data_IF_580863636996
#
_entry.id   IF_580863636996
#
_cell.length_a   1.000
_cell.length_b   1.000
_cell.length_c   1.000
_cell.angle_alpha   90.00
_cell.angle_beta   90.00
_cell.angle_gamma   90.00
#
_symmetry.space_group_name_H-M   'P 1'
#
loop_
_entity.id
_entity.type
_entity.pdbx_description
1 polymer ?
#
# COMPACT_ATOMS: atom_id res chain seq x y z
N UNK A 1 -33.79 -18.23 -2.59
CA UNK A 1 -34.76 -17.34 -0.97
C UNK A 1 -33.56 -18.00 0.19
N UNK A 2 -33.75 -19.38 0.76
CA UNK A 2 -32.82 -19.72 2.12
C UNK A 2 -31.52 -20.23 1.78
N UNK A 3 -30.91 -20.78 0.54
CA UNK A 3 -29.62 -21.23 0.35
C UNK A 3 -28.83 -19.92 0.44
N UNK A 4 -29.41 -18.63 -0.35
CA UNK A 4 -28.29 -17.27 -0.19
C UNK A 4 -28.00 -17.07 1.34
N UNK A 5 -28.86 -16.93 1.99
CA UNK A 5 -28.62 -16.63 3.34
C UNK A 5 -27.34 -16.86 4.05
N UNK A 6 -26.88 -18.34 3.91
CA UNK A 6 -25.97 -18.86 4.54
C UNK A 6 -24.69 -19.05 3.91
N UNK A 7 -24.87 -18.56 2.48
CA UNK A 7 -23.40 -18.01 1.96
C UNK A 7 -23.26 -16.16 2.22
N UNK A 8 -23.80 -15.62 2.31
CA UNK A 8 -23.78 -14.33 2.49
C UNK A 8 -22.88 -14.24 4.11
N UNK A 9 -23.28 -15.26 4.94
CA UNK A 9 -22.80 -15.10 6.38
C UNK A 9 -20.82 -15.47 6.15
N UNK A 10 -20.77 -15.93 5.42
CA UNK A 10 -18.99 -16.03 4.83
C UNK A 10 -18.23 -15.01 4.26
N UNK A 11 -18.85 -13.89 3.76
CA UNK A 11 -18.65 -12.49 3.33
C UNK A 11 -18.17 -12.13 4.09
N UNK A 12 -16.67 -11.34 3.88
CA UNK A 12 -16.34 -10.04 5.14
C UNK A 12 -16.53 -8.86 3.65
N UNK A 13 -17.61 -8.32 4.52
CA UNK A 13 -18.22 -7.01 4.43
C UNK A 13 -16.82 -6.06 4.54
N UNK A 14 -16.49 -4.91 3.71
CA UNK A 14 -15.70 -3.32 4.29
C UNK A 14 -15.82 -3.10 5.70
N UNK A 15 -15.26 -2.92 6.53
CA UNK A 15 -15.18 -1.78 7.57
C UNK A 15 -14.38 -0.77 7.59
N UNK A 16 -15.49 0.12 7.36
CA UNK A 16 -15.04 1.62 6.83
C UNK A 16 -14.19 2.31 8.06
N UNK A 17 -14.48 1.86 9.46
CA UNK A 17 -13.48 2.10 10.30
C UNK A 17 -12.43 1.37 10.64
N UNK A 18 -12.57 0.20 10.43
CA UNK A 18 -10.99 -0.90 10.13
C UNK A 18 -11.15 -1.42 9.08
N UNK A 19 -10.35 -0.12 8.35
CA UNK A 19 -9.93 -0.17 6.51
C UNK A 19 -8.59 -0.06 6.74
N UNK A 20 -7.86 -0.16 5.49
CA UNK A 20 -6.48 0.22 5.13
C UNK A 20 -6.20 1.70 4.44
N UNK A 21 -7.71 2.34 4.58
CA UNK A 21 -8.03 3.52 4.27
C UNK A 21 -7.42 4.32 5.17
N UNK A 22 -7.72 4.18 6.46
CA UNK A 22 -7.76 4.71 7.95
C UNK A 22 -6.73 4.57 8.59
N UNK A 23 -5.69 3.64 8.02
CA UNK A 23 -3.81 3.73 8.14
C UNK A 23 -3.63 5.27 7.62
N UNK A 24 -4.27 5.16 6.09
CA UNK A 24 -3.59 6.55 5.85
C UNK A 24 -3.87 8.06 5.91
N UNK A 25 -5.03 7.31 6.53
CA UNK A 25 -5.72 8.29 7.09
C UNK A 25 -5.44 9.14 8.37
N UNK A 26 -4.81 8.49 9.29
CA UNK A 26 -4.08 8.41 11.00
C UNK A 26 -2.38 8.88 10.54
N UNK A 27 -2.04 8.40 9.18
CA UNK A 27 -0.78 8.85 8.64
C UNK A 27 -0.69 10.61 8.12
N UNK A 28 -2.00 11.12 7.44
CA UNK A 28 -2.67 11.89 6.99
C UNK A 28 -2.51 13.04 7.60
N UNK A 29 -2.88 13.12 8.88
CA UNK A 29 -3.32 13.32 10.17
C UNK A 29 -2.24 13.62 10.91
N UNK A 30 -0.92 12.64 11.21
CA UNK A 30 0.38 12.70 11.74
C UNK A 30 0.75 14.23 10.98
N UNK A 31 0.99 14.17 9.84
CA UNK A 31 1.51 14.79 9.17
C UNK A 31 0.73 15.96 8.88
N UNK A 32 -0.04 16.19 9.02
CA UNK A 32 -0.97 17.66 9.16
C UNK A 32 -1.51 17.81 8.15
N UNK A 33 -1.36 16.63 7.02
CA UNK A 33 -2.50 16.84 6.02
C UNK A 33 -4.05 16.31 6.02
N UNK A 34 -4.82 17.57 5.59
CA UNK A 34 -6.03 17.63 5.51
C UNK A 34 -6.79 16.22 4.96
N UNK A 35 -7.88 15.66 6.14
CA UNK A 35 -8.38 14.36 5.53
C UNK A 35 -10.24 14.33 6.08
N UNK A 36 -10.86 14.17 4.93
CA UNK A 36 -12.39 13.63 5.52
C UNK A 36 -12.90 11.89 5.85
N UNK A 37 -11.70 11.35 5.92
CA UNK A 37 -11.82 9.45 6.28
C UNK A 37 -11.67 10.30 7.73
N UNK A 38 -12.08 8.79 8.23
CA UNK A 38 -11.70 8.22 9.80
C UNK A 38 -10.42 7.92 10.17
N UNK A 39 -9.92 8.27 11.28
CA UNK A 39 -8.62 7.70 11.41
C UNK A 39 -8.83 6.39 12.22
N UNK A 40 -7.55 5.48 12.45
CA UNK A 40 -7.68 4.52 12.95
C UNK A 40 -6.91 4.57 14.51
N UNK A 41 -7.87 4.69 15.79
CA UNK A 41 -7.71 5.08 16.92
C UNK A 41 -6.48 4.63 17.15
N UNK A 42 -5.95 2.88 17.14
CA UNK A 42 -4.59 2.48 18.24
C UNK A 42 -4.01 3.21 17.08
N UNK A 43 -3.89 3.81 15.90
CA UNK A 43 -2.48 4.42 15.33
C UNK A 43 -2.76 5.45 15.85
N UNK A 44 -3.87 6.33 16.15
CA UNK A 44 -3.75 7.74 16.74
C UNK A 44 -3.44 7.44 17.61
N UNK A 45 -3.55 6.84 18.70
CA UNK A 45 -3.17 6.99 20.13
C UNK A 45 -1.90 6.31 20.27
N UNK A 46 -1.14 5.72 19.42
CA UNK A 46 0.14 5.50 19.21
C UNK A 46 1.11 6.63 18.77
N UNK A 47 0.50 7.27 17.87
CA UNK A 47 1.13 8.31 16.86
C UNK A 47 1.56 9.82 17.97
N UNK A 48 0.77 9.46 19.17
CA UNK A 48 0.60 10.87 19.71
C UNK A 48 2.17 11.29 20.38
N UNK A 49 2.88 9.91 20.73
CA UNK A 49 4.13 9.48 21.55
C UNK A 49 5.69 10.22 20.80
N UNK A 50 4.87 11.05 19.36
CA UNK A 50 5.89 11.56 19.03
C UNK A 50 7.06 11.35 18.45
N UNK A 51 6.68 10.30 18.03
CA UNK A 51 8.79 9.39 17.72
C UNK A 51 9.68 10.54 17.18
N UNK A 52 10.77 9.72 17.20
CA UNK A 52 11.62 10.41 16.30
C UNK A 52 11.71 10.07 14.83
N UNK A 53 11.27 8.54 15.03
CA UNK A 53 11.28 7.61 13.35
C UNK A 53 10.19 6.98 13.70
N UNK A 54 8.90 6.84 12.45
CA UNK A 54 8.17 6.44 12.32
C UNK A 54 8.10 5.99 10.68
N UNK A 55 8.01 4.59 11.02
CA UNK A 55 8.53 3.65 10.49
C UNK A 55 7.00 2.90 9.55
N UNK A 56 6.61 2.87 8.52
CA UNK A 56 5.43 2.16 7.88
C UNK A 56 6.05 1.84 6.67
N UNK A 57 5.77 -0.16 6.85
CA UNK A 57 6.09 -0.56 5.95
C UNK A 57 4.88 -1.70 5.51
N UNK A 58 4.96 -1.68 3.98
CA UNK A 58 3.72 -2.59 3.53
C UNK A 58 4.59 -3.34 2.85
N UNK A 59 4.08 -5.26 3.51
CA UNK A 59 4.59 -5.98 2.85
C UNK A 59 3.57 -6.86 1.92
N UNK A 60 3.40 -7.11 0.52
CA UNK A 60 2.25 -7.38 -0.43
C UNK A 60 2.24 -8.88 0.15
N UNK A 61 0.61 -9.04 -0.33
CA UNK A 61 0.53 -10.42 0.18
C UNK A 61 0.37 -11.01 2.19
N UNK A 62 1.16 -9.77 2.85
CA UNK A 62 1.11 -10.59 4.04
C UNK A 62 -0.24 -10.15 4.76
N UNK A 63 -1.27 -11.02 4.74
CA UNK A 63 -2.90 -10.71 5.31
C UNK A 63 -2.63 -11.52 6.70
N UNK A 64 -3.62 -11.92 6.67
CA UNK A 64 -4.11 -12.40 8.07
C UNK A 64 -3.45 -14.18 8.04
N UNK A 65 -4.21 -14.65 6.97
CA UNK A 65 -3.93 -16.40 6.46
C UNK A 65 -2.68 -16.06 5.97
N UNK A 66 -2.00 -15.64 5.45
CA UNK A 66 -0.73 -16.28 5.66
C UNK A 66 -0.12 -16.58 6.99
N UNK A 67 0.29 -15.11 7.99
CA UNK A 67 0.39 -15.19 9.31
C UNK A 67 -0.12 -16.45 10.23
N UNK A 68 -1.55 -16.35 10.14
CA UNK A 68 -1.72 -17.29 10.85
C UNK A 68 -1.62 -18.89 10.56
N UNK A 69 -1.23 -19.45 9.18
CA UNK A 69 -1.18 -20.93 9.18
C UNK A 69 0.61 -21.16 8.56
N UNK A 70 1.03 -19.83 8.53
CA UNK A 70 2.73 -20.08 8.50
C UNK A 70 3.71 -19.86 9.56
N UNK A 71 2.90 -19.18 10.60
CA UNK A 71 3.87 -18.41 11.35
C UNK A 71 3.27 -19.27 12.76
N UNK A 72 4.45 -19.57 14.10
CA UNK A 72 3.87 -19.65 15.16
C UNK A 72 3.61 -18.33 16.16
N UNK A 73 2.74 -18.82 17.05
CA UNK A 73 2.05 -18.13 17.68
C UNK A 73 3.06 -16.85 18.56
N UNK A 74 4.22 -17.57 19.06
CA UNK A 74 5.50 -16.80 19.37
C UNK A 74 6.43 -16.39 18.56
N UNK A 75 6.16 -16.65 16.96
CA UNK A 75 7.26 -15.84 16.23
C UNK A 75 6.65 -13.90 16.15
N UNK A 76 7.87 -13.44 15.93
CA UNK A 76 7.77 -11.97 16.00
C UNK A 76 7.05 -11.26 15.46
N UNK A 77 6.30 -11.28 14.09
CA UNK A 77 5.46 -10.85 13.52
C UNK A 77 4.37 -11.24 14.26
N UNK A 78 3.85 -12.56 14.43
CA UNK A 78 2.27 -12.92 14.97
C UNK A 78 1.98 -12.48 16.07
N UNK A 79 3.08 -12.22 17.20
CA UNK A 79 3.50 -11.82 18.97
C UNK A 79 3.35 -10.64 18.72
N UNK A 80 3.52 -10.07 17.99
CA UNK A 80 3.15 -8.41 17.83
C UNK A 80 1.89 -7.47 16.78
N UNK A 81 1.19 -8.37 16.08
CA UNK A 81 -0.60 -8.45 15.57
C UNK A 81 -1.28 -7.61 16.92
N UNK A 82 -1.32 -6.41 16.43
CA UNK A 82 -2.34 -5.72 17.35
C UNK A 82 -3.88 -5.44 16.74
N UNK A 83 -4.18 -5.72 15.44
CA UNK A 83 -5.12 -5.66 14.88
C UNK A 83 -5.58 -6.30 13.12
N UNK A 84 -6.32 -7.00 12.95
CA UNK A 84 -6.81 -6.77 11.19
C UNK A 84 -7.72 -6.07 11.34
N UNK A 85 -7.07 -5.55 9.65
CA UNK A 85 -8.29 -4.77 9.19
C UNK A 85 -8.66 -5.53 7.62
N UNK A 86 -10.34 -4.84 7.35
CA UNK A 86 -10.23 -4.88 5.81
C UNK A 86 -9.56 -4.56 4.82
N UNK A 87 -9.63 -4.76 3.42
CA UNK A 87 -8.66 -3.98 2.52
C UNK A 87 -9.93 -3.57 1.55
N UNK A 88 -9.24 -2.93 0.45
CA UNK A 88 -10.03 -2.40 -0.34
C UNK A 88 -10.74 -3.11 -1.53
N UNK A 89 -11.74 -3.35 -2.29
CA UNK A 89 -12.25 -3.97 -2.83
C UNK A 89 -11.91 -3.63 -4.49
N UNK A 90 -11.66 -4.05 -5.68
CA UNK A 90 -11.16 -5.29 -5.44
C UNK A 90 -9.73 -5.30 -4.26
N UNK A 91 -9.15 -6.37 -4.09
CA UNK A 91 -8.32 -6.77 -3.15
C UNK A 91 -6.69 -6.66 -3.56
N UNK A 92 -6.43 -6.11 -4.75
CA UNK A 92 -5.44 -5.86 -5.69
C UNK A 92 -4.37 -4.59 -5.47
N UNK A 93 -3.16 -6.01 -5.62
CA UNK A 93 -1.91 -4.55 -5.06
C UNK A 93 -1.97 -3.47 -5.55
N UNK A 94 -2.93 -2.75 -6.83
CA UNK A 94 -2.79 -1.64 -7.37
C UNK A 94 -3.50 -0.82 -6.52
N UNK A 95 -4.87 -1.42 -6.36
CA UNK A 95 -5.74 -0.85 -5.51
C UNK A 95 -5.40 -0.65 -4.47
N UNK A 96 -4.82 -1.18 -3.55
CA UNK A 96 -4.54 -1.45 -2.09
C UNK A 96 -3.59 -0.61 -1.89
N UNK A 97 -2.49 -0.15 -3.01
CA UNK A 97 -1.08 0.54 -2.68
C UNK A 97 -1.22 2.07 -3.27
N UNK A 98 -2.37 2.28 -4.11
CA UNK A 98 -2.72 3.50 -4.67
C UNK A 98 -3.44 4.22 -3.19
N UNK A 99 -4.78 3.15 -2.53
CA UNK A 99 -5.40 3.99 -1.17
C UNK A 99 -4.53 4.10 -0.58
N UNK A 100 -3.49 3.45 -0.49
CA UNK A 100 -2.20 3.73 0.84
C UNK A 100 -1.46 4.90 0.81
N UNK A 101 -1.12 4.98 -0.17
CA UNK A 101 -0.34 6.56 -1.06
C UNK A 101 -1.38 7.64 -0.81
N UNK A 102 -2.70 7.53 -1.48
CA UNK A 102 -3.67 8.60 -1.82
C UNK A 102 -4.09 8.85 -0.99
N UNK A 103 -4.32 8.22 0.43
CA UNK A 103 -5.54 8.34 1.24
C UNK A 103 -7.15 8.69 0.85
N UNK A 104 -7.05 7.84 -0.35
CA UNK A 104 -8.50 8.00 -1.86
C UNK A 104 -8.98 6.75 -1.50
N UNK A 105 -10.11 7.07 -1.21
CA UNK A 105 -11.09 5.16 -1.81
C UNK A 105 -11.12 4.87 -3.49
N UNK A 106 -10.79 3.72 -3.85
CA UNK A 106 -10.89 2.91 -4.90
C UNK A 106 -12.10 3.56 -5.97
N UNK A 107 -13.01 4.16 -5.84
CA UNK A 107 -13.87 5.04 -6.49
C UNK A 107 -13.12 6.42 -6.46
N UNK A 108 -12.18 7.17 -6.08
CA UNK A 108 -11.92 8.35 -5.80
C UNK A 108 -10.66 8.43 -7.23
N UNK A 109 -9.98 6.97 -6.95
CA UNK A 109 -8.76 7.38 -7.80
C UNK A 109 -8.51 5.99 -8.77
N UNK A 110 -9.54 5.40 -9.32
CA UNK A 110 -9.88 4.50 -10.10
C UNK A 110 -8.91 3.63 -10.30
N UNK A 111 -7.69 3.46 -10.17
CA UNK A 111 -6.90 2.60 -10.46
C UNK A 111 -7.22 1.04 -9.70
N UNK A 112 -8.26 0.32 -10.01
CA UNK A 112 -8.82 -0.58 -9.45
C UNK A 112 -8.10 -2.35 -9.47
N UNK A 113 -6.98 -2.33 -10.56
CA UNK A 113 -6.11 -3.81 -10.84
C UNK A 113 -5.25 -3.48 -11.61
N UNK A 114 -4.20 -4.37 -11.84
CA UNK A 114 -2.82 -4.13 -12.54
C UNK A 114 -3.07 -4.15 -13.73
N UNK A 115 -3.99 -4.23 -14.75
CA UNK A 115 -4.43 -3.69 -15.99
C UNK A 115 -5.68 -3.07 -16.06
N UNK A 116 -6.01 -2.15 -16.83
CA UNK A 116 -7.49 -1.68 -16.88
C UNK A 116 -7.66 -1.45 -18.87
N UNK A 117 -9.05 -1.91 -19.13
CA UNK A 117 -9.41 -1.54 -20.42
C UNK A 117 -9.90 -0.37 -20.39
N UNK A 118 -9.17 0.70 -21.61
CA UNK A 118 -9.77 1.96 -21.77
C UNK A 118 -10.39 2.12 -23.01
N UNK A 119 -11.90 2.18 -23.28
CA UNK A 119 -12.35 2.62 -24.49
C UNK A 119 -12.00 3.67 -25.32
N UNK A 120 -11.17 4.43 -24.65
CA UNK A 120 -11.11 5.60 -25.69
C UNK A 120 -9.78 5.27 -26.52
N UNK A 121 -8.95 4.40 -26.39
CA UNK A 121 -8.14 3.89 -27.54
C UNK A 121 -7.93 2.27 -27.68
N UNK A 122 -9.30 1.43 -26.97
CA UNK A 122 -9.32 0.30 -27.47
C UNK A 122 -8.10 -0.99 -26.77
N UNK A 123 -8.00 -0.47 -25.51
CA UNK A 123 -6.97 -0.85 -25.27
C UNK A 123 -6.58 -1.47 -23.74
N UNK A 124 -6.14 -2.41 -23.36
CA UNK A 124 -6.07 -2.92 -21.85
C UNK A 124 -4.62 -2.47 -21.38
N UNK A 125 -4.41 -1.50 -20.73
CA UNK A 125 -3.26 -0.88 -20.29
C UNK A 125 -2.56 -1.64 -18.56
N UNK A 126 -1.02 -2.17 -18.48
CA UNK A 126 -0.86 -2.10 -16.96
C UNK A 126 -0.43 -1.19 -17.18
N UNK A 127 -1.36 -0.52 -15.38
CA UNK A 127 -1.63 0.54 -14.60
C UNK A 127 -0.37 1.41 -14.57
N UNK A 128 0.78 0.71 -13.78
CA UNK A 128 2.20 0.96 -13.70
C UNK A 128 3.34 1.76 -14.50
N UNK A 129 2.95 0.95 -15.72
CA UNK A 129 4.25 0.61 -16.49
C UNK A 129 3.43 2.02 -18.04
N UNK A 130 2.22 1.68 -18.08
CA UNK A 130 1.67 2.26 -19.23
C UNK A 130 1.67 1.48 -20.44
N UNK A 131 2.11 0.11 -20.10
CA UNK A 131 2.37 -0.75 -21.38
C UNK A 131 1.08 -1.43 -21.53
N UNK A 132 0.91 -2.42 -22.81
CA UNK A 132 -0.12 -3.04 -23.37
C UNK A 132 -0.19 -3.89 -22.55
N UNK A 133 -1.24 -4.01 -22.50
CA UNK A 133 -1.52 -5.72 -20.92
C UNK A 133 -0.65 -7.16 -22.17
N UNK A 134 -1.21 -6.93 -23.32
CA UNK A 134 -1.05 -8.26 -24.43
C UNK A 134 0.32 -8.08 -24.74
N UNK A 135 0.93 -7.46 -25.65
CA UNK A 135 1.70 -6.80 -26.22
C UNK A 135 2.96 -6.81 -25.63
N UNK A 136 2.81 -5.70 -24.25
CA UNK A 136 4.29 -5.43 -22.93
C UNK A 136 4.83 -4.50 -23.75
N UNK A 137 4.72 -3.72 -24.87
CA UNK A 137 5.04 -2.74 -25.53
C UNK A 137 4.18 -0.94 -25.22
N UNK A 138 5.17 0.30 -24.90
CA UNK A 138 4.77 0.76 -24.45
C UNK A 138 3.43 1.56 -25.30
N UNK A 139 2.37 1.30 -25.35
CA UNK A 139 1.67 1.94 -26.53
C UNK A 139 1.54 3.19 -26.20
N UNK A 140 1.66 3.79 -24.81
CA UNK A 140 0.70 5.44 -24.11
C UNK A 140 0.70 5.61 -23.14
N UNK A 141 2.49 6.20 -22.77
CA UNK A 141 3.01 6.32 -22.06
C UNK A 141 2.61 7.42 -20.90
N UNK A 142 2.23 7.39 -19.87
CA UNK A 142 1.77 8.36 -19.18
C UNK A 142 0.28 8.20 -18.98
N UNK A 143 -0.48 7.82 -19.98
CA UNK A 143 -1.50 7.91 -20.27
C UNK A 143 -2.49 7.50 -18.79
N UNK A 144 -2.11 7.02 -18.22
CA UNK A 144 -2.83 6.30 -16.84
C UNK A 144 -2.55 7.37 -15.78
N UNK A 145 -1.81 8.09 -15.73
CA UNK A 145 -1.28 8.89 -15.15
C UNK A 145 -1.26 10.42 -15.23
N UNK A 146 -2.02 10.63 -16.75
CA UNK A 146 -2.67 11.97 -17.26
C UNK A 146 -4.36 11.77 -16.46
N UNK A 147 -4.76 10.53 -16.95
CA UNK A 147 -6.28 10.59 -16.77
C UNK A 147 -6.63 9.98 -15.47
N UNK A 148 -5.85 9.57 -14.45
CA UNK A 148 -6.13 9.01 -13.28
C UNK A 148 -4.92 9.35 -11.96
N UNK A 149 -4.56 10.82 -12.04
CA UNK A 149 -3.17 11.20 -11.43
C UNK A 149 -3.66 11.38 -9.90
N UNK A 150 -3.17 10.71 -8.85
CA UNK A 150 -2.93 10.95 -7.60
C UNK A 150 -1.90 11.54 -7.20
N UNK A 151 -1.94 12.27 -5.98
CA UNK A 151 -0.88 12.91 -5.18
C UNK A 151 -0.77 12.28 -3.91
N UNK A 152 0.54 11.26 -3.21
CA UNK A 152 0.69 10.87 -2.35
C UNK A 152 0.30 11.79 -1.49
N UNK A 153 -0.55 11.82 -0.25
CA UNK A 153 -0.52 11.99 1.33
C UNK A 153 0.66 12.81 1.72
N UNK A 154 1.69 12.06 1.29
CA UNK A 154 3.24 12.54 2.39
C UNK A 154 3.83 13.25 1.43
N UNK A 155 3.29 13.80 -0.02
CA UNK A 155 4.07 14.63 -0.87
C UNK A 155 4.24 16.06 -0.65
N UNK A 156 3.26 15.95 0.39
CA UNK A 156 2.66 17.92 0.20
C UNK A 156 2.76 18.06 2.19
N UNK A 157 3.87 17.52 2.63
CA UNK A 157 3.87 16.83 4.27
C UNK A 157 3.75 18.60 4.63
N UNK A 158 2.86 18.73 5.49
CA UNK A 158 2.73 20.42 5.97
C UNK A 158 3.81 20.52 7.53
N UNK A 159 3.94 19.00 7.82
CA UNK A 159 5.18 19.12 9.09
C UNK A 159 6.18 19.42 8.75
N UNK A 160 6.88 20.72 8.97
CA UNK A 160 7.57 21.16 8.85
C UNK A 160 9.41 20.44 9.64
N UNK A 161 9.07 19.95 10.92
CA UNK A 161 10.06 19.17 11.62
C UNK A 161 10.18 17.41 11.08
N UNK A 162 9.36 17.17 10.09
CA UNK A 162 9.03 15.96 9.88
C UNK A 162 9.85 15.83 8.42
N UNK A 163 10.83 14.75 8.54
CA UNK A 163 11.10 14.76 7.02
C UNK A 163 10.46 13.59 6.36
N UNK A 164 10.18 13.58 5.01
CA UNK A 164 9.39 12.26 4.67
C UNK A 164 10.65 11.70 3.78
N UNK A 165 10.27 10.25 3.90
CA UNK A 165 11.68 9.43 3.11
C UNK A 165 10.62 8.37 2.36
N UNK A 166 11.05 7.45 1.22
CA UNK A 166 10.22 6.43 0.89
C UNK A 166 11.22 5.47 0.82
N UNK A 167 11.06 3.77 0.26
CA UNK A 167 11.83 3.01 0.11
C UNK A 167 10.81 2.16 -0.51
N UNK A 168 11.47 2.09 -1.87
CA UNK A 168 10.51 1.52 -3.07
C UNK A 168 11.23 0.37 -3.96
N UNK A 169 10.13 -0.38 -4.68
CA UNK A 169 11.08 -1.36 -5.33
C UNK A 169 10.84 -0.36 -6.57
N UNK A 170 11.94 -0.75 -7.89
CA UNK A 170 12.16 -0.14 -9.36
C UNK A 170 11.09 0.13 -9.79
N UNK A 171 10.01 -0.53 -10.16
CA UNK A 171 8.92 -0.60 -10.95
C UNK A 171 7.97 0.04 -10.30
N UNK A 172 7.71 0.71 -9.15
CA UNK A 172 6.88 1.48 -8.53
C UNK A 172 7.40 3.58 -8.67
N UNK A 173 6.80 3.91 -9.64
CA UNK A 173 7.55 4.76 -10.20
C UNK A 173 6.87 6.43 -9.33
N UNK A 174 5.24 5.60 -8.62
CA UNK A 174 4.27 7.42 -8.19
C UNK A 174 4.87 6.99 -6.93
N UNK A 175 5.26 8.36 -6.44
CA UNK A 175 5.56 8.94 -5.02
C UNK A 175 7.06 8.89 -4.67
N UNK A 176 7.40 8.62 -5.90
CA UNK A 176 9.24 8.86 -5.35
C UNK A 176 9.34 10.51 -5.90
N UNK A 177 10.28 10.91 -4.87
CA UNK A 177 11.13 12.26 -4.86
C UNK A 177 12.58 12.31 -4.29
N UNK A 178 12.95 13.42 -4.37
CA UNK A 178 14.72 13.06 -4.10
C UNK A 178 15.14 12.59 -3.22
N UNK A 179 13.87 11.88 -1.89
CA UNK A 179 14.35 11.36 -0.82
C UNK A 179 14.06 9.78 -0.85
N UNK A 180 13.95 9.13 -2.37
CA UNK A 180 13.05 8.29 -2.55
C UNK A 180 14.55 7.31 -2.42
N UNK A 181 14.44 5.99 -2.00
CA UNK A 181 15.56 5.08 -2.16
C UNK A 181 15.12 3.56 -2.64
N UNK A 182 15.73 2.61 -3.46
CA UNK A 182 15.33 1.88 -4.15
C UNK A 182 15.98 0.72 -3.20
N UNK A 183 14.62 -0.79 -2.85
CA UNK A 183 15.21 -1.62 -2.38
C UNK A 183 13.91 -3.04 -3.00
N UNK A 184 14.74 -3.82 -3.83
CA UNK A 184 14.17 -5.24 -4.26
C UNK A 184 14.06 -6.07 -3.55
N UNK A 185 14.62 -6.12 -2.28
CA UNK A 185 14.23 -7.58 -1.86
C UNK A 185 13.62 -6.79 -0.39
N UNK A 186 13.76 -7.92 1.31
CA UNK A 186 13.13 -7.21 2.18
C UNK A 186 14.12 -6.78 2.67
N UNK A 187 15.93 -7.77 2.66
CA UNK A 187 17.21 -7.77 2.95
C UNK A 187 17.45 -5.54 2.77
N UNK A 188 17.50 -6.05 1.63
CA UNK A 188 17.79 -4.23 0.81
C UNK A 188 16.88 -3.27 1.62
N UNK A 189 15.82 -3.60 1.86
CA UNK A 189 14.51 -2.41 2.36
C UNK A 189 15.37 -1.96 4.22
N UNK A 190 15.50 -3.49 4.65
CA UNK A 190 15.99 -3.16 6.10
C UNK A 190 17.75 -2.37 5.72
N UNK A 191 18.39 -2.64 5.00
CA UNK A 191 19.71 -2.03 5.26
C UNK A 191 19.68 -0.40 4.53
N UNK A 192 18.55 -0.01 4.00
CA UNK A 192 18.23 1.17 3.71
C UNK A 192 17.67 1.98 4.96
N UNK A 193 16.72 1.22 5.95
CA UNK A 193 16.38 1.76 6.58
C UNK A 193 16.76 2.03 7.62
N UNK A 194 18.26 0.83 8.15
CA UNK A 194 19.17 1.40 8.48
C UNK A 194 20.09 2.89 8.08
N UNK A 195 20.00 3.26 7.21
CA UNK A 195 21.23 3.97 7.01
C UNK A 195 20.14 5.43 6.73
N UNK A 196 19.05 5.14 6.99
CA UNK A 196 17.34 6.69 6.99
C UNK A 196 17.53 6.58 8.73
N UNK A 197 17.19 5.88 9.23
CA UNK A 197 17.40 6.13 10.80
C UNK A 197 18.17 7.14 11.69
N UNK A 198 19.85 6.88 10.84
CA UNK A 198 20.84 7.87 11.23
C UNK A 198 20.61 8.57 11.13
N UNK A 199 20.19 9.17 10.03
CA UNK A 199 20.09 10.69 9.78
C UNK A 199 19.41 11.64 11.25
N UNK A 200 19.79 12.94 11.34
CA UNK A 200 19.35 13.89 12.27
C UNK A 200 17.59 14.14 12.12
N UNK A 201 17.49 14.36 13.18
CA UNK A 201 15.86 14.79 13.10
C UNK A 201 14.82 14.40 12.92
N UNK A 202 13.25 14.59 13.13
CA UNK A 202 12.24 13.61 12.78
C UNK A 202 11.90 12.62 11.63
N UNK A 203 11.63 11.55 11.68
CA UNK A 203 11.43 10.95 10.01
C UNK A 203 9.80 10.30 10.15
N UNK A 204 9.21 10.21 8.94
CA UNK A 204 8.48 9.48 8.31
C UNK A 204 8.90 8.69 7.08
N UNK A 205 8.93 7.37 7.33
CA UNK A 205 9.50 6.43 6.14
C UNK A 205 8.88 5.81 5.73
N UNK A 206 7.84 5.70 4.37
CA UNK A 206 7.13 4.96 3.81
C UNK A 206 7.77 4.22 3.20
N UNK A 207 7.58 2.47 3.47
CA UNK A 207 8.19 1.28 2.68
C UNK A 207 6.97 0.69 2.01
N UNK A 208 7.06 0.09 0.68
CA UNK A 208 6.27 -0.74 0.41
C UNK A 208 7.63 -2.27 -0.44
N UNK A 209 7.44 -3.36 0.00
CA UNK A 209 7.83 -4.46 -0.50
C UNK A 209 6.67 -5.32 -1.13
N UNK A 210 7.35 -6.01 -2.07
CA UNK A 210 6.89 -7.04 -3.07
C UNK A 210 6.74 -8.18 -2.58
N UNK A 211 7.22 -8.50 -1.64
CA UNK A 211 7.42 -9.97 -0.66
C UNK A 211 6.45 -10.02 0.30
N UNK A 212 5.74 -10.77 0.84
CA UNK A 212 5.71 -12.95 0.40
C UNK A 212 5.45 -12.56 -1.31
N UNK A 213 4.61 -11.46 -1.64
CA UNK A 213 3.29 -11.83 -2.64
C UNK A 213 4.18 -12.40 -3.94
N UNK A 214 5.25 -11.86 -4.77
CA UNK A 214 5.88 -12.26 -5.80
C UNK A 214 6.42 -13.25 -5.28
N UNK A 215 6.96 -13.79 -4.19
CA UNK A 215 7.44 -14.94 -3.91
C UNK A 215 6.35 -16.35 -3.80
N UNK A 216 5.43 -16.17 -3.45
CA UNK A 216 4.26 -16.24 -3.34
C UNK A 216 3.75 -16.90 -4.84
N UNK A 217 3.77 -15.92 -5.74
CA UNK A 217 2.95 -15.74 -7.21
C UNK A 217 3.96 -16.84 -7.96
N UNK A 218 4.96 -16.89 -7.75
CA UNK A 218 6.33 -17.44 -8.27
C UNK A 218 6.40 -19.03 -7.85
N UNK A 219 5.95 -19.59 -6.59
CA UNK A 219 5.98 -20.61 -6.33
C UNK A 219 5.16 -21.39 -6.70
N UNK A 220 3.46 -20.85 -7.23
CA UNK A 220 2.24 -21.22 -7.51
C UNK A 220 2.42 -21.33 -9.28
N UNK A 221 3.38 -20.70 -9.91
CA UNK A 221 4.14 -21.22 -11.28
C UNK A 221 4.56 -22.57 -11.56
N UNK A 222 5.05 -23.01 -10.29
CA UNK A 222 6.09 -23.88 -10.52
C UNK A 222 4.95 -25.29 -10.14
N UNK A 223 4.20 -24.99 -9.57
CA UNK A 223 3.27 -26.42 -9.25
C UNK A 223 2.09 -26.78 -9.59
N UNK A 224 1.99 -26.43 -11.15
CA UNK A 224 0.92 -27.10 -12.23
C UNK A 224 1.99 -27.17 -13.71
#
# INVERSE_FOLDING_TARGET
MKQDKKELDKLIFPDFEKNIINISSSFSKYLGVKTDKSTLKILDDELVKDYEDVIFIIFDGLGKNPIEINLEEGSFIRSHVKEYLTTTYPSTTTNATTTFMSNLYPMEHGWFAWSLYYEEIDKCLDIFTGRDSFTQKVTHKGYTNTKYKFTPYFENNPREDVSVYSIFPFFVSEGRNNKTVNASTVDELFIELEKIVKYKGKKFVYCYCDDPDKTMQTIKKFSL
#
